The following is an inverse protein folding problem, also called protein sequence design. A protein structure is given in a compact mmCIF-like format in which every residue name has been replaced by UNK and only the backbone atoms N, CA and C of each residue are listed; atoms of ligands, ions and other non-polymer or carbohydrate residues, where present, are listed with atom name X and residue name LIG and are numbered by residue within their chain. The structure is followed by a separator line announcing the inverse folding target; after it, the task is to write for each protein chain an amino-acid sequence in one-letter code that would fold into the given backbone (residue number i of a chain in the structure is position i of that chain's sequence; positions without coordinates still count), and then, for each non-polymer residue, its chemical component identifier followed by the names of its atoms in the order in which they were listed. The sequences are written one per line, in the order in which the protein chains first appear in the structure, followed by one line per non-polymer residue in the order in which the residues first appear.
data_IF_904385445685
#
_entry.id   IF_904385445685
#
_cell.length_a   1.000
_cell.length_b   1.000
_cell.length_c   1.000
_cell.angle_alpha   90.00
_cell.angle_beta   90.00
_cell.angle_gamma   90.00
#
_symmetry.space_group_name_H-M   'P 1'
#
loop_
_entity.id
_entity.type
_entity.pdbx_description
1 polymer ?
#
# COMPACT_ATOMS: atom_id res chain seq x y z
N UNK A 1 -6.32 20.94 8.04
CA UNK A 1 -6.40 20.11 7.30
C UNK A 1 -6.09 18.67 7.18
N UNK A 2 -7.24 18.39 7.17
CA UNK A 2 -6.89 17.17 8.38
C UNK A 2 -6.71 16.01 7.89
N UNK A 3 -6.03 15.35 8.23
CA UNK A 3 -4.95 13.75 7.08
C UNK A 3 -6.30 12.61 6.32
N UNK A 4 -7.30 12.44 7.37
CA UNK A 4 -8.43 12.08 6.38
C UNK A 4 -9.32 12.61 4.87
N UNK A 5 -8.89 14.04 4.74
CA UNK A 5 -9.14 14.27 3.54
C UNK A 5 -8.20 14.13 2.32
N UNK A 6 -6.50 13.87 3.36
CA UNK A 6 -5.30 14.07 2.04
C UNK A 6 -5.75 12.34 1.69
N UNK A 7 -6.66 11.33 2.57
CA UNK A 7 -6.46 10.07 2.12
C UNK A 7 -7.66 9.97 1.16
N UNK A 8 -8.74 10.53 1.72
CA UNK A 8 -10.27 10.69 0.45
C UNK A 8 -9.60 11.17 -1.08
N UNK A 9 -8.66 12.11 -0.85
CA UNK A 9 -7.87 12.58 -1.89
C UNK A 9 -6.87 11.55 -2.84
N UNK A 10 -6.30 10.68 -2.26
CA UNK A 10 -5.82 9.76 -2.92
C UNK A 10 -6.84 8.48 -3.43
N UNK A 11 -7.67 8.42 -2.91
CA UNK A 11 -8.60 7.10 -3.50
C UNK A 11 -9.33 7.68 -4.67
N UNK A 12 -9.67 9.13 -4.75
CA UNK A 12 -10.53 9.54 -6.07
C UNK A 12 -9.57 10.16 -7.31
N UNK A 13 -8.24 9.57 -7.08
CA UNK A 13 -6.89 9.24 -7.72
C UNK A 13 -6.89 9.04 -8.51
N UNK A 14 -7.03 7.31 -8.02
CA UNK A 14 -6.50 6.11 -8.58
C UNK A 14 -6.53 5.48 -9.38
N UNK A 15 -6.98 6.36 -10.64
CA UNK A 15 -8.07 5.48 -11.87
C UNK A 15 -6.85 6.01 -12.67
N UNK A 16 -5.84 5.21 -12.82
CA UNK A 16 -5.03 4.84 -13.85
C UNK A 16 -3.71 5.84 -14.01
N UNK A 17 -3.02 6.66 -12.90
CA UNK A 17 -1.32 7.27 -12.83
C UNK A 17 -0.24 6.59 -12.74
N UNK A 18 0.05 5.76 -13.83
CA UNK A 18 0.85 4.98 -14.12
C UNK A 18 2.68 5.08 -13.57
N UNK A 19 2.87 6.27 -12.98
CA UNK A 19 3.88 6.80 -11.71
C UNK A 19 3.79 6.82 -10.04
N UNK A 20 1.98 6.10 -9.60
CA UNK A 20 1.77 6.03 -8.59
C UNK A 20 2.39 4.80 -8.32
N UNK A 21 2.56 4.13 -8.79
CA UNK A 21 3.08 2.43 -8.53
C UNK A 21 4.31 2.58 -8.45
N UNK A 22 5.36 3.26 -8.99
CA UNK A 22 6.78 3.01 -8.75
C UNK A 22 6.93 3.53 -7.23
N UNK A 23 6.77 4.86 -7.19
CA UNK A 23 6.66 5.26 -5.71
C UNK A 23 6.43 4.48 -4.81
N UNK A 24 4.73 4.00 -4.95
CA UNK A 24 4.30 2.33 -3.79
C UNK A 24 5.29 1.80 -3.48
N UNK A 25 5.91 0.83 -4.79
CA UNK A 25 7.28 0.13 -4.69
C UNK A 25 7.69 0.06 -3.93
N UNK A 26 8.64 1.56 -3.35
CA UNK A 26 10.14 2.58 -3.61
C UNK A 26 9.42 2.28 -1.84
N UNK A 27 8.28 2.97 -1.08
CA UNK A 27 7.84 3.10 0.15
C UNK A 27 7.72 1.47 0.16
N UNK A 28 6.99 0.40 -0.14
CA UNK A 28 6.92 -1.12 0.01
C UNK A 28 7.92 -1.75 0.24
N UNK A 29 9.16 -1.16 -0.53
CA UNK A 29 10.54 -1.87 -0.57
C UNK A 29 11.60 -1.48 0.75
N UNK A 30 11.47 -0.30 0.64
CA UNK A 30 12.33 1.08 1.62
C UNK A 30 12.27 0.04 3.90
N UNK A 31 11.05 -0.70 3.81
CA UNK A 31 11.18 -1.67 4.56
C UNK A 31 10.87 -0.42 6.25
N UNK A 32 10.63 1.28 5.85
CA UNK A 32 9.96 1.80 7.10
C UNK A 32 8.45 1.23 7.49
N UNK A 33 8.45 2.06 8.77
CA UNK A 33 7.27 1.44 9.29
C UNK A 33 6.51 2.80 9.95
N UNK A 34 6.19 3.63 8.49
CA UNK A 34 5.80 4.97 9.16
C UNK A 34 4.84 5.07 7.62
N UNK A 35 4.32 6.36 8.35
CA UNK A 35 2.86 6.69 7.37
C UNK A 35 2.71 6.21 5.51
N UNK A 36 3.84 6.81 4.97
CA UNK A 36 4.22 6.47 3.86
C UNK A 36 4.30 5.20 3.09
N UNK A 37 5.04 3.59 4.18
CA UNK A 37 4.67 2.53 4.11
C UNK A 37 3.48 1.75 3.96
N UNK A 38 2.76 2.71 4.86
CA UNK A 38 1.62 2.17 5.34
C UNK A 38 0.27 2.16 4.37
N UNK A 39 -0.08 3.70 3.98
CA UNK A 39 -0.38 4.29 2.36
C UNK A 39 -0.30 3.33 1.92
N UNK A 40 1.13 3.45 0.89
CA UNK A 40 1.58 2.50 -0.11
C UNK A 40 1.17 0.81 0.06
N UNK A 41 0.81 -0.03 0.92
CA UNK A 41 0.02 -0.84 1.24
C UNK A 41 -1.10 -0.51 1.43
N UNK A 42 -2.14 -0.08 1.69
CA UNK A 42 -3.07 0.15 1.79
C UNK A 42 -3.46 0.78 -0.01
N UNK A 43 -3.08 1.11 -0.44
CA UNK A 43 -3.12 1.76 -2.04
C UNK A 43 -3.09 0.44 -3.20
N UNK A 44 -2.48 -0.18 -2.56
CA UNK A 44 -2.20 -1.61 -3.43
C UNK A 44 -3.33 -2.40 -3.63
N UNK A 45 -4.48 -2.09 -2.66
CA UNK A 45 -5.93 -2.52 -3.19
C UNK A 45 -6.59 -3.00 -3.83
N UNK A 46 -5.84 -1.60 -5.19
CA UNK A 46 -6.79 -1.58 -6.62
C UNK A 46 -6.07 -2.63 -7.39
N UNK A 47 -4.69 -2.76 -6.94
CA UNK A 47 -3.79 -3.96 -7.71
C UNK A 47 -4.72 -5.27 -7.51
N UNK A 48 -3.99 -6.11 -8.74
CA UNK A 48 -4.24 -7.81 -9.08
C UNK A 48 -3.84 -8.17 -7.75
N UNK A 49 -4.69 -9.05 -6.83
CA UNK A 49 -4.00 -10.15 -5.82
C UNK A 49 -2.46 -10.75 -5.81
N UNK A 50 -2.14 -11.16 -7.13
CA UNK A 50 -1.06 -12.12 -7.36
C UNK A 50 0.32 -10.51 -6.93
N UNK A 51 -0.24 -10.09 -7.78
CA UNK A 51 1.04 -8.20 -8.18
C UNK A 51 1.04 -7.53 -6.93
N UNK A 52 0.11 -7.40 -6.05
CA UNK A 52 -0.21 -6.94 -4.45
C UNK A 52 0.63 -7.88 -3.65
N UNK A 53 0.03 -9.13 -3.60
CA UNK A 53 1.02 -9.92 -2.69
C UNK A 53 1.97 -10.15 -2.71
N UNK A 54 2.93 -9.95 -4.08
CA UNK A 54 4.17 -9.83 -4.75
C UNK A 54 5.09 -8.34 -3.79
N UNK A 55 4.09 -7.07 -4.09
CA UNK A 55 4.79 -6.04 -3.38
C UNK A 55 4.81 -6.11 -1.82
N UNK A 56 3.68 -6.65 -1.33
CA UNK A 56 3.71 -6.61 0.36
C UNK A 56 4.63 -7.56 0.47
N UNK A 57 5.57 -8.35 -0.04
CA UNK A 57 6.19 -9.66 0.78
C UNK A 57 7.17 -8.73 1.44
N UNK A 58 8.09 -8.32 0.68
CA UNK A 58 8.88 -7.60 1.77
C UNK A 58 8.44 -6.48 2.51
N UNK A 59 7.87 -5.23 2.51
CA UNK A 59 6.54 -4.70 3.50
C UNK A 59 6.53 -5.60 4.85
N UNK A 60 6.39 -6.39 4.24
CA UNK A 60 6.13 -7.86 5.97
C UNK A 60 6.86 -8.16 6.40
N UNK A 61 8.00 -8.24 5.93
CA UNK A 61 9.36 -9.06 6.72
C UNK A 61 10.01 -7.31 7.36
N UNK A 62 9.54 -5.97 7.01
CA UNK A 62 10.19 -5.20 8.11
C UNK A 62 9.83 -4.77 9.73
N UNK A 63 8.23 -5.33 9.80
CA UNK A 63 8.25 -4.83 11.35
C UNK A 63 6.95 -5.83 11.58
N UNK A 64 6.25 -5.72 12.68
CA UNK A 64 5.17 -6.91 12.99
C UNK A 64 4.17 -6.00 13.00
N UNK A 65 4.00 -4.29 12.78
CA UNK A 65 3.44 -3.70 12.50
C UNK A 65 2.59 -3.73 11.25
N UNK A 66 3.94 -3.90 10.06
CA UNK A 66 3.86 -4.08 8.84
C UNK A 66 3.73 -5.13 8.40
N UNK A 67 3.84 -6.35 8.96
CA UNK A 67 2.98 -7.86 8.70
C UNK A 67 2.08 -7.73 8.86
N UNK A 68 1.33 -7.52 10.28
CA UNK A 68 -0.14 -6.79 10.49
C UNK A 68 -0.81 -6.48 9.46
N UNK A 69 -0.65 -5.52 8.82
CA UNK A 69 -1.45 -4.83 7.82
C UNK A 69 -1.18 -5.20 6.72
N UNK A 70 0.19 -5.36 6.06
CA UNK A 70 -0.21 -6.25 5.04
C UNK A 70 -0.63 -7.68 5.14
N UNK A 71 -0.80 -8.42 5.94
CA UNK A 71 -1.92 -9.38 6.48
C UNK A 71 -3.31 -9.08 5.51
N UNK A 72 -3.52 -8.30 6.42
CA UNK A 72 -4.86 -7.73 6.49
C UNK A 72 -5.35 -7.58 5.18
N UNK A 73 -4.26 -6.46 4.22
CA UNK A 73 -4.51 -6.37 2.95
C UNK A 73 -3.89 -7.49 1.86
N UNK A 74 -3.88 -8.82 2.11
CA UNK A 74 -3.17 -9.39 1.29
C UNK A 74 -4.32 -10.34 0.96
N UNK A 75 -5.38 -10.49 1.72
CA UNK A 75 -6.07 -11.46 2.65
C UNK A 75 -7.62 -10.86 1.50
N UNK A 76 -7.84 -9.57 1.38
CA UNK A 76 -8.74 -8.94 1.14
C UNK A 76 -8.60 -9.37 -0.61
N UNK A 77 -10.65 -9.71 -1.07
CA UNK A 77 -10.71 -10.02 -2.34
C UNK A 77 -10.29 -9.44 -3.10
N UNK A 78 -10.12 -9.73 -4.39
CA UNK A 78 -9.53 -9.12 -5.42
C UNK A 78 -11.44 -8.22 -6.08
N UNK A 79 -10.95 -6.73 -6.17
CA UNK A 79 -12.12 -6.06 -6.69
C UNK A 79 -12.61 -6.55 -8.42
#
# INVERSE_FOLDING_TARGET
MDCVEALVAQARLADQLFGLTELRETHLKDGTSDWLAWASACGSRVEKKAARNYSLKYFKNASPINKLIGEVIADLPQP
#
